data_IF_230082056980
#
_entry.id   IF_230082056980
#
_cell.length_a   1.000
_cell.length_b   1.000
_cell.length_c   1.000
_cell.angle_alpha   90.00
_cell.angle_beta   90.00
_cell.angle_gamma   90.00
#
_symmetry.space_group_name_H-M   'P 1'
#
loop_
_entity.id
_entity.type
_entity.pdbx_description
1 polymer ?
2 water ?
#
# COMPACT_ATOMS: atom_id res chain seq x y z
N UNK A 13 2.55 9.18 -12.54
CA UNK A 13 3.15 10.50 -12.55
C UNK A 13 3.58 10.91 -11.16
N UNK A 14 2.61 11.11 -10.27
CA UNK A 14 2.89 11.37 -8.87
C UNK A 14 2.34 10.21 -8.03
N UNK A 15 3.25 9.45 -7.43
CA UNK A 15 2.85 8.31 -6.61
C UNK A 15 2.72 8.75 -5.16
N UNK A 16 1.69 8.24 -4.49
CA UNK A 16 1.43 8.57 -3.10
C UNK A 16 1.70 7.32 -2.26
N UNK A 17 2.57 7.44 -1.26
CA UNK A 17 2.95 6.29 -0.44
C UNK A 17 3.79 5.30 -1.22
N UNK A 18 4.01 4.12 -0.63
CA UNK A 18 4.83 3.13 -1.28
C UNK A 18 4.38 1.74 -0.88
N UNK A 19 3.66 1.07 -1.76
CA UNK A 19 3.15 -0.25 -1.46
C UNK A 19 4.29 -1.26 -1.30
N UNK A 20 4.04 -2.25 -0.44
CA UNK A 20 4.88 -3.44 -0.31
C UNK A 20 3.95 -4.63 -0.15
N UNK A 21 4.48 -5.83 -0.37
CA UNK A 21 3.70 -7.05 -0.24
C UNK A 21 4.25 -7.83 0.92
N UNK A 22 3.40 -8.18 1.89
CA UNK A 22 3.81 -9.02 2.99
C UNK A 22 3.42 -10.47 2.64
N UNK A 23 4.42 -11.37 2.60
CA UNK A 23 4.19 -12.77 2.25
C UNK A 23 4.37 -13.64 3.50
N UNK A 24 3.27 -14.14 4.09
CA UNK A 24 3.45 -15.03 5.25
C UNK A 24 4.21 -16.29 4.86
N UNK A 25 5.18 -16.69 5.67
CA UNK A 25 6.11 -17.76 5.29
C UNK A 25 5.41 -19.08 4.97
N UNK A 26 4.26 -19.30 5.58
CA UNK A 26 3.56 -20.56 5.38
C UNK A 26 2.44 -20.47 4.33
N UNK A 27 2.34 -19.35 3.63
CA UNK A 27 1.25 -19.14 2.68
C UNK A 27 1.49 -19.80 1.33
N UNK A 28 0.44 -20.39 0.76
CA UNK A 28 0.57 -20.95 -0.58
C UNK A 28 0.75 -19.84 -1.61
N UNK A 29 0.10 -18.71 -1.38
CA UNK A 29 0.28 -17.59 -2.29
C UNK A 29 -0.41 -16.33 -1.78
N UNK A 30 -0.08 -15.22 -2.42
CA UNK A 30 -0.76 -13.96 -2.17
C UNK A 30 -1.14 -13.35 -3.51
N UNK A 31 -2.06 -12.40 -3.50
CA UNK A 31 -2.54 -11.77 -4.73
C UNK A 31 -2.32 -10.26 -4.67
N UNK A 32 -1.99 -9.66 -5.81
CA UNK A 32 -1.88 -8.21 -5.87
C UNK A 32 -2.43 -7.72 -7.19
N UNK A 33 -3.04 -6.53 -7.19
CA UNK A 33 -3.62 -5.99 -8.40
C UNK A 33 -2.57 -5.22 -9.20
N UNK A 34 -2.74 -5.20 -10.51
CA UNK A 34 -1.89 -4.42 -11.40
C UNK A 34 -2.82 -3.60 -12.28
N UNK A 35 -2.49 -2.33 -12.46
CA UNK A 35 -3.32 -1.47 -13.30
C UNK A 35 -2.49 -0.77 -14.36
N UNK A 36 -3.03 -0.73 -15.58
CA UNK A 36 -2.44 0.01 -16.68
C UNK A 36 -3.04 1.41 -16.72
N UNK A 37 -2.24 2.42 -16.38
CA UNK A 37 -2.74 3.78 -16.33
C UNK A 37 -2.76 4.48 -17.70
N UNK A 38 -2.20 3.82 -18.71
CA UNK A 38 -2.14 4.40 -20.05
C UNK A 38 -3.46 4.24 -20.81
N UNK A 39 -3.61 5.00 -21.90
CA UNK A 39 -4.82 4.91 -22.72
C UNK A 39 -4.63 3.93 -23.89
N UNK A 40 -3.56 3.14 -23.81
CA UNK A 40 -3.27 2.10 -24.80
C UNK A 40 -3.00 0.78 -24.11
N UNK A 41 -3.24 -0.35 -24.80
CA UNK A 41 -2.99 -1.66 -24.20
C UNK A 41 -1.50 -1.92 -24.00
N UNK A 42 -1.15 -2.70 -22.99
CA UNK A 42 0.22 -3.14 -22.82
C UNK A 42 0.25 -4.61 -22.46
N UNK A 43 1.38 -5.28 -22.69
CA UNK A 43 1.55 -6.64 -22.23
C UNK A 43 2.37 -6.60 -20.97
N UNK A 44 1.82 -7.15 -19.89
CA UNK A 44 2.44 -7.12 -18.56
C UNK A 44 3.35 -8.34 -18.38
N UNK A 45 4.64 -8.09 -18.19
CA UNK A 45 5.61 -9.14 -17.94
C UNK A 45 6.05 -9.04 -16.47
N UNK A 46 5.88 -10.11 -15.70
CA UNK A 46 6.16 -10.04 -14.27
C UNK A 46 7.16 -11.11 -13.89
N UNK A 47 8.11 -10.76 -13.01
CA UNK A 47 9.02 -11.76 -12.46
C UNK A 47 9.49 -11.41 -11.07
N UNK A 48 9.98 -12.42 -10.35
CA UNK A 48 10.51 -12.20 -9.01
C UNK A 48 12.03 -12.27 -9.04
N UNK A 49 12.65 -11.36 -8.30
CA UNK A 49 14.10 -11.27 -8.20
C UNK A 49 14.55 -11.37 -6.75
N UNK A 50 15.85 -11.55 -6.52
CA UNK A 50 16.40 -11.54 -5.17
C UNK A 50 16.40 -10.10 -4.61
N UNK A 51 16.94 -9.94 -3.39
CA UNK A 51 16.86 -8.64 -2.71
C UNK A 51 17.60 -7.54 -3.45
N UNK A 52 18.48 -7.92 -4.37
CA UNK A 52 19.24 -6.94 -5.12
C UNK A 52 18.73 -6.76 -6.55
N UNK A 53 17.49 -7.19 -6.78
CA UNK A 53 16.86 -7.14 -8.11
C UNK A 53 17.63 -7.92 -9.17
N UNK A 54 18.24 -9.03 -8.74
CA UNK A 54 18.91 -9.92 -9.67
C UNK A 54 18.20 -11.26 -9.76
N UNK A 55 18.26 -11.88 -10.94
CA UNK A 55 17.60 -13.17 -11.16
C UNK A 55 18.25 -14.27 -10.32
N UNK A 56 17.43 -15.15 -9.76
CA UNK A 56 17.98 -16.31 -9.05
C UNK A 56 18.01 -17.51 -9.99
N UNK A 57 18.86 -18.48 -9.68
CA UNK A 57 19.01 -19.67 -10.52
C UNK A 57 17.69 -20.43 -10.61
N UNK A 58 17.11 -20.70 -9.44
CA UNK A 58 15.79 -21.29 -9.34
C UNK A 58 14.93 -20.29 -8.59
N UNK A 59 13.93 -19.75 -9.27
CA UNK A 59 13.04 -18.76 -8.67
C UNK A 59 12.40 -19.33 -7.42
N UNK A 60 12.55 -18.65 -6.27
CA UNK A 60 11.91 -19.12 -5.05
C UNK A 60 10.41 -18.85 -5.06
N UNK A 61 9.92 -18.01 -5.98
CA UNK A 61 8.49 -17.77 -6.17
C UNK A 61 8.14 -17.87 -7.65
N UNK A 62 6.88 -18.18 -7.92
CA UNK A 62 6.33 -18.16 -9.28
C UNK A 62 5.17 -17.16 -9.36
N UNK A 63 5.19 -16.29 -10.37
CA UNK A 63 4.12 -15.32 -10.57
C UNK A 63 3.27 -15.74 -11.74
N UNK A 64 1.97 -15.78 -11.52
CA UNK A 64 1.05 -16.13 -12.61
C UNK A 64 -0.05 -15.08 -12.71
N UNK A 65 -0.42 -14.73 -13.94
CA UNK A 65 0.26 -15.14 -15.18
C UNK A 65 1.55 -14.33 -15.39
N UNK A 66 2.61 -14.97 -15.92
CA UNK A 66 3.86 -14.22 -16.08
C UNK A 66 3.82 -13.23 -17.25
N UNK A 67 2.83 -13.39 -18.13
CA UNK A 67 2.63 -12.49 -19.25
C UNK A 67 1.13 -12.40 -19.53
N UNK A 68 0.58 -11.19 -19.55
CA UNK A 68 -0.81 -11.03 -19.98
C UNK A 68 -1.11 -9.63 -20.48
N UNK A 69 -2.23 -9.51 -21.20
CA UNK A 69 -2.63 -8.25 -21.79
C UNK A 69 -3.51 -7.45 -20.84
N UNK A 70 -3.15 -6.19 -20.62
CA UNK A 70 -4.00 -5.28 -19.87
C UNK A 70 -4.37 -4.13 -20.79
N UNK A 71 -5.65 -4.04 -21.14
CA UNK A 71 -6.11 -2.97 -22.01
C UNK A 71 -6.07 -1.63 -21.28
N UNK A 72 -6.35 -0.56 -22.02
CA UNK A 72 -6.28 0.80 -21.47
C UNK A 72 -7.11 0.96 -20.21
N UNK A 73 -6.47 1.47 -19.16
CA UNK A 73 -7.13 1.78 -17.89
C UNK A 73 -7.66 0.54 -17.17
N UNK A 74 -7.32 -0.63 -17.67
CA UNK A 74 -7.78 -1.89 -17.07
C UNK A 74 -6.90 -2.37 -15.93
N UNK A 75 -7.52 -3.15 -15.05
CA UNK A 75 -6.78 -3.78 -13.97
C UNK A 75 -7.05 -5.28 -13.94
N UNK A 76 -6.09 -6.03 -13.43
CA UNK A 76 -6.29 -7.44 -13.18
C UNK A 76 -5.42 -7.80 -12.01
N UNK A 77 -5.15 -9.06 -11.80
CA UNK A 77 -4.33 -9.44 -10.65
C UNK A 77 -3.27 -10.49 -10.94
N UNK A 78 -2.26 -10.51 -10.09
CA UNK A 78 -1.17 -11.47 -10.17
C UNK A 78 -1.23 -12.33 -8.93
N UNK A 79 -0.89 -13.61 -9.09
CA UNK A 79 -0.68 -14.49 -7.96
C UNK A 79 0.81 -14.73 -7.79
N UNK A 80 1.30 -14.52 -6.58
CA UNK A 80 2.68 -14.78 -6.23
C UNK A 80 2.67 -15.99 -5.30
N UNK A 81 3.31 -17.08 -5.74
CA UNK A 81 3.26 -18.33 -4.99
C UNK A 81 4.66 -18.84 -4.69
N UNK A 82 4.95 -19.18 -3.44
CA UNK A 82 6.28 -19.71 -3.14
C UNK A 82 6.51 -21.04 -3.87
N UNK A 83 7.74 -21.24 -4.32
CA UNK A 83 8.02 -22.30 -5.28
C UNK A 83 9.24 -23.11 -4.88
N UNK A 84 9.59 -23.08 -3.60
CA UNK A 84 10.61 -23.98 -3.10
C UNK A 84 11.78 -23.35 -2.38
N UNK A 85 11.85 -22.03 -2.36
CA UNK A 85 12.87 -21.36 -1.57
C UNK A 85 12.73 -21.72 -0.11
N UNK A 86 13.86 -21.92 0.57
CA UNK A 86 13.86 -22.21 2.00
C UNK A 86 14.20 -20.93 2.76
N UNK A 87 13.21 -20.35 3.43
CA UNK A 87 13.38 -19.07 4.11
C UNK A 87 13.56 -19.29 5.60
N UNK A 88 14.38 -18.45 6.24
CA UNK A 88 14.56 -18.59 7.70
C UNK A 88 13.29 -18.20 8.45
N UNK A 89 13.12 -18.77 9.64
CA UNK A 89 11.94 -18.50 10.43
C UNK A 89 12.19 -17.51 11.57
N UNK A 90 13.40 -16.96 11.65
CA UNK A 90 13.78 -16.07 12.75
C UNK A 90 13.81 -14.59 12.34
N UNK A 91 13.59 -14.33 11.06
CA UNK A 91 13.62 -12.96 10.56
C UNK A 91 12.96 -12.91 9.19
N UNK A 92 12.64 -11.70 8.76
CA UNK A 92 12.11 -11.48 7.41
C UNK A 92 13.18 -11.72 6.35
N UNK A 93 12.71 -12.06 5.14
CA UNK A 93 13.54 -12.14 3.95
C UNK A 93 12.97 -11.21 2.90
N UNK A 94 13.82 -10.60 2.07
CA UNK A 94 13.35 -9.63 1.07
C UNK A 94 13.60 -10.13 -0.35
N UNK A 95 12.54 -10.07 -1.16
CA UNK A 95 12.63 -10.29 -2.60
C UNK A 95 11.97 -9.11 -3.30
N UNK A 96 12.04 -9.06 -4.63
CA UNK A 96 11.33 -8.04 -5.39
C UNK A 96 10.44 -8.62 -6.46
N UNK A 97 9.22 -8.10 -6.58
CA UNK A 97 8.40 -8.34 -7.76
C UNK A 97 8.58 -7.16 -8.70
N UNK A 98 8.97 -7.44 -9.94
CA UNK A 98 9.10 -6.38 -10.93
C UNK A 98 8.19 -6.67 -12.11
N UNK A 99 7.50 -5.62 -12.57
CA UNK A 99 6.51 -5.72 -13.63
C UNK A 99 6.89 -4.75 -14.73
N UNK A 100 6.84 -5.21 -15.97
CA UNK A 100 7.14 -4.35 -17.12
C UNK A 100 5.95 -4.33 -18.05
N UNK A 101 5.53 -3.14 -18.46
CA UNK A 101 4.45 -3.00 -19.43
C UNK A 101 5.00 -2.77 -20.81
N UNK A 102 4.64 -3.65 -21.74
CA UNK A 102 5.17 -3.61 -23.10
C UNK A 102 4.06 -3.48 -24.14
N UNK A 103 4.21 -2.54 -25.08
CA UNK A 103 3.26 -2.44 -26.20
C UNK A 103 3.29 -3.66 -27.13
N UNK A 104 2.11 -4.08 -27.62
CA UNK A 104 2.03 -5.15 -28.63
C UNK A 104 2.84 -4.79 -29.88
N UNK A 119 8.43 -1.33 -13.01
CA UNK A 119 7.98 -1.07 -11.66
C UNK A 119 8.28 -2.25 -10.74
N UNK A 120 8.99 -1.98 -9.65
CA UNK A 120 9.36 -3.01 -8.68
C UNK A 120 8.78 -2.71 -7.30
N UNK A 121 8.32 -3.76 -6.63
CA UNK A 121 7.74 -3.65 -5.30
C UNK A 121 8.37 -4.68 -4.37
N UNK A 122 8.59 -4.31 -3.11
CA UNK A 122 9.20 -5.23 -2.14
C UNK A 122 8.24 -6.36 -1.78
N UNK A 123 8.80 -7.56 -1.73
CA UNK A 123 8.10 -8.75 -1.27
C UNK A 123 8.79 -9.18 0.02
N UNK A 124 8.11 -8.97 1.14
CA UNK A 124 8.69 -9.25 2.44
C UNK A 124 8.17 -10.58 2.98
N UNK A 125 9.01 -11.59 3.00
CA UNK A 125 8.63 -12.89 3.54
C UNK A 125 8.67 -12.81 5.05
N UNK A 126 7.54 -13.09 5.70
CA UNK A 126 7.45 -12.88 7.14
C UNK A 126 7.05 -14.17 7.86
N UNK A 127 7.96 -14.70 8.69
CA UNK A 127 7.60 -15.89 9.48
C UNK A 127 6.43 -15.59 10.41
N UNK A 128 5.52 -16.54 10.55
CA UNK A 128 4.43 -16.37 11.51
C UNK A 128 4.96 -16.33 12.94
N UNK A 129 6.18 -16.81 13.11
CA UNK A 129 6.82 -16.85 14.43
C UNK A 129 7.15 -15.46 14.95
N UNK A 130 7.26 -14.48 14.05
CA UNK A 130 7.64 -13.12 14.46
C UNK A 130 6.52 -12.44 15.25
N UNK A 131 6.90 -11.81 16.35
CA UNK A 131 5.96 -11.07 17.17
C UNK A 131 5.97 -9.58 16.79
N UNK A 132 4.79 -9.01 16.60
CA UNK A 132 4.70 -7.59 16.30
C UNK A 132 4.77 -7.21 14.84
N UNK A 133 4.92 -5.91 14.59
CA UNK A 133 5.08 -5.36 13.26
C UNK A 133 6.23 -4.33 13.30
N UNK A 134 6.74 -3.92 12.13
CA UNK A 134 7.90 -3.04 12.11
C UNK A 134 7.82 -1.77 12.98
N UNK A 135 6.68 -1.09 13.04
CA UNK A 135 6.61 0.15 13.81
C UNK A 135 6.95 -0.06 15.29
N UNK A 136 6.77 -1.28 15.79
CA UNK A 136 7.07 -1.57 17.19
C UNK A 136 8.57 -1.64 17.50
N UNK A 137 9.40 -1.62 16.46
CA UNK A 137 10.84 -1.78 16.61
C UNK A 137 11.61 -0.63 15.96
N UNK A 138 10.87 0.30 15.36
CA UNK A 138 11.49 1.44 14.68
C UNK A 138 12.40 2.27 15.56
N UNK A 139 12.04 2.42 16.83
CA UNK A 139 12.82 3.21 17.77
C UNK A 139 14.15 2.54 18.10
N UNK A 140 14.23 1.23 17.90
CA UNK A 140 15.37 0.44 18.39
C UNK A 140 16.62 0.52 17.52
N UNK A 141 16.55 1.22 16.39
CA UNK A 141 17.74 1.40 15.57
C UNK A 141 18.79 2.17 16.37
N UNK A 142 20.03 1.72 16.29
CA UNK A 142 21.13 2.48 16.88
C UNK A 142 22.11 2.82 15.77
N UNK A 143 22.96 3.82 16.02
CA UNK A 143 23.74 4.45 14.96
C UNK A 143 25.17 4.71 15.38
N UNK A 144 26.08 4.43 14.44
CA UNK A 144 27.51 4.71 14.62
C UNK A 144 28.03 5.40 13.36
N UNK A 145 29.15 6.10 13.48
CA UNK A 145 29.84 6.63 12.31
C UNK A 145 31.24 6.06 12.28
N UNK A 146 31.59 5.45 11.15
CA UNK A 146 32.96 4.94 10.94
C UNK A 146 33.26 5.01 9.45
N UNK A 147 34.50 5.34 9.11
CA UNK A 147 34.94 5.30 7.72
C UNK A 147 34.15 6.17 6.77
N UNK A 148 33.61 7.26 7.30
CA UNK A 148 32.88 8.21 6.48
C UNK A 148 31.45 7.77 6.18
N UNK A 149 30.98 6.76 6.90
CA UNK A 149 29.63 6.27 6.69
C UNK A 149 28.81 6.31 7.97
N UNK A 150 27.50 6.53 7.81
CA UNK A 150 26.55 6.43 8.92
C UNK A 150 25.99 5.02 8.91
N UNK A 151 26.21 4.29 10.00
CA UNK A 151 25.87 2.87 10.03
C UNK A 151 24.74 2.63 11.01
N UNK A 152 23.62 2.14 10.49
CA UNK A 152 22.49 1.77 11.34
C UNK A 152 22.59 0.30 11.76
N UNK A 153 22.23 0.02 13.00
CA UNK A 153 22.15 -1.36 13.50
C UNK A 153 20.69 -1.66 13.83
N UNK A 154 20.19 -2.76 13.28
CA UNK A 154 18.80 -3.17 13.45
C UNK A 154 18.75 -4.53 14.14
N UNK A 155 18.50 -4.54 15.46
CA UNK A 155 18.46 -5.79 16.22
C UNK A 155 17.18 -6.57 16.03
N UNK A 156 16.19 -5.96 15.37
CA UNK A 156 14.87 -6.57 15.23
C UNK A 156 14.84 -7.59 14.09
N UNK A 157 13.80 -8.44 14.08
CA UNK A 157 13.70 -9.42 12.99
C UNK A 157 12.98 -8.88 11.75
N UNK A 158 12.67 -7.59 11.70
CA UNK A 158 11.98 -7.00 10.55
C UNK A 158 12.89 -6.07 9.77
N UNK A 159 12.74 -6.02 8.45
CA UNK A 159 13.34 -4.93 7.69
C UNK A 159 12.83 -3.60 8.20
N UNK A 160 13.76 -2.69 8.50
CA UNK A 160 13.41 -1.31 8.80
C UNK A 160 13.57 -0.52 7.50
N UNK A 161 12.45 -0.35 6.80
CA UNK A 161 12.48 0.29 5.50
C UNK A 161 12.42 1.81 5.68
N UNK A 162 13.58 2.44 5.61
CA UNK A 162 13.66 3.89 5.85
C UNK A 162 12.87 4.70 4.80
N UNK A 163 12.06 5.63 5.26
CA UNK A 163 11.34 6.55 4.40
C UNK A 163 11.86 7.98 4.47
N UNK A 164 12.46 8.31 5.61
CA UNK A 164 13.08 9.62 5.84
C UNK A 164 14.35 9.40 6.63
N UNK A 165 15.42 10.10 6.27
CA UNK A 165 16.68 9.99 7.02
C UNK A 165 17.46 11.29 6.91
N UNK A 166 17.79 11.87 8.06
CA UNK A 166 18.64 13.06 8.09
C UNK A 166 19.79 12.85 9.06
N UNK A 167 20.95 13.41 8.73
CA UNK A 167 22.12 13.34 9.60
C UNK A 167 22.81 14.69 9.53
N UNK A 168 23.02 15.31 10.68
CA UNK A 168 23.56 16.67 10.71
C UNK A 168 22.67 17.60 9.91
N UNK A 169 21.38 17.29 9.87
CA UNK A 169 20.42 18.15 9.21
C UNK A 169 20.39 17.98 7.71
N UNK A 170 21.20 17.07 7.19
CA UNK A 170 21.27 16.81 5.75
C UNK A 170 20.50 15.54 5.41
N UNK A 171 19.74 15.58 4.31
CA UNK A 171 19.00 14.40 3.88
C UNK A 171 19.94 13.35 3.33
N UNK A 172 19.69 12.10 3.70
CA UNK A 172 20.49 10.97 3.24
C UNK A 172 19.56 10.03 2.48
N UNK A 173 19.93 9.64 1.24
CA UNK A 173 19.04 8.77 0.46
C UNK A 173 18.68 7.48 1.22
N UNK A 174 17.40 7.14 1.24
CA UNK A 174 16.94 6.00 2.03
C UNK A 174 17.42 4.66 1.48
N UNK A 175 17.56 3.71 2.40
CA UNK A 175 17.83 2.32 2.06
C UNK A 175 17.28 1.51 3.23
N UNK A 176 16.82 0.29 2.96
CA UNK A 176 16.38 -0.56 4.06
C UNK A 176 17.51 -0.92 5.01
N UNK A 177 17.17 -1.13 6.27
CA UNK A 177 18.13 -1.67 7.22
C UNK A 177 17.72 -3.11 7.45
N UNK A 178 18.57 -4.06 7.04
CA UNK A 178 18.17 -5.47 7.08
C UNK A 178 18.05 -5.98 8.52
N UNK A 179 17.20 -7.01 8.73
CA UNK A 179 16.96 -7.51 10.09
C UNK A 179 18.18 -8.21 10.67
N UNK A 180 18.36 -8.05 11.99
CA UNK A 180 19.49 -8.63 12.72
C UNK A 180 20.80 -8.32 12.02
N UNK A 181 20.92 -7.10 11.51
CA UNK A 181 22.09 -6.74 10.72
C UNK A 181 22.25 -5.24 10.73
N UNK A 182 22.92 -4.71 9.72
CA UNK A 182 23.29 -3.30 9.67
C UNK A 182 23.16 -2.74 8.26
N UNK A 183 23.11 -1.43 8.13
CA UNK A 183 23.29 -0.78 6.83
C UNK A 183 24.15 0.47 6.93
N UNK A 184 25.14 0.60 6.05
CA UNK A 184 26.06 1.74 6.08
C UNK A 184 25.73 2.68 4.92
N UNK A 185 25.40 3.93 5.27
CA UNK A 185 25.06 4.97 4.29
C UNK A 185 26.26 5.85 3.98
N UNK A 186 26.50 6.09 2.70
CA UNK A 186 27.51 7.07 2.28
C UNK A 186 27.07 8.45 2.73
N UNK A 187 28.04 9.27 3.14
CA UNK A 187 27.76 10.63 3.62
C UNK A 187 28.42 11.67 2.72
N UNK A 191 30.47 16.39 7.10
CA UNK A 191 29.65 15.92 8.22
C UNK A 191 30.49 15.27 9.33
N UNK A 192 31.80 15.52 9.33
CA UNK A 192 32.68 14.91 10.32
C UNK A 192 32.27 15.21 11.76
N UNK A 193 31.79 16.42 12.00
CA UNK A 193 31.37 16.77 13.35
C UNK A 193 30.01 16.22 13.75
N UNK A 194 29.24 15.74 12.79
CA UNK A 194 27.81 15.48 13.00
C UNK A 194 27.52 14.28 13.90
N UNK A 195 26.50 14.40 14.74
CA UNK A 195 26.11 13.29 15.60
C UNK A 195 24.61 13.00 15.61
N UNK A 196 23.81 13.93 15.10
CA UNK A 196 22.36 13.84 15.23
C UNK A 196 21.64 13.19 14.06
N UNK A 197 21.03 12.02 14.29
CA UNK A 197 20.28 11.30 13.27
C UNK A 197 18.78 11.40 13.53
N UNK A 198 18.00 11.62 12.47
CA UNK A 198 16.53 11.56 12.58
C UNK A 198 16.02 10.65 11.48
N UNK A 199 15.00 9.86 11.79
CA UNK A 199 14.48 8.90 10.80
C UNK A 199 13.00 8.61 10.94
N UNK A 200 12.40 8.18 9.84
CA UNK A 200 11.07 7.58 9.85
C UNK A 200 11.17 6.30 9.06
N UNK A 201 10.60 5.21 9.56
CA UNK A 201 10.42 4.03 8.72
C UNK A 201 9.11 4.14 7.94
N UNK A 202 8.96 3.25 6.95
CA UNK A 202 7.70 3.07 6.23
C UNK A 202 7.02 1.87 6.88
N UNK A 203 5.76 2.04 7.27
CA UNK A 203 5.01 0.97 7.91
C UNK A 203 4.50 -0.06 6.89
N UNK A 204 3.86 -1.12 7.38
CA UNK A 204 3.36 -2.18 6.49
C UNK A 204 2.36 -1.65 5.47
N UNK A 205 1.69 -0.55 5.81
CA UNK A 205 0.66 0.02 4.94
C UNK A 205 1.23 0.98 3.90
N UNK A 206 2.55 1.12 3.88
CA UNK A 206 3.19 1.95 2.88
C UNK A 206 3.26 3.42 3.25
N UNK A 207 2.93 3.73 4.49
CA UNK A 207 2.92 5.11 4.95
C UNK A 207 4.11 5.45 5.82
N UNK A 208 4.37 6.75 5.98
CA UNK A 208 5.47 7.17 6.85
C UNK A 208 5.09 7.06 8.32
N UNK A 209 5.99 6.49 9.11
CA UNK A 209 5.80 6.33 10.55
C UNK A 209 6.31 7.59 11.27
N UNK A 210 6.14 7.63 12.59
CA UNK A 210 6.59 8.77 13.39
C UNK A 210 8.11 8.99 13.33
N UNK A 211 8.51 10.21 13.64
CA UNK A 211 9.91 10.62 13.61
C UNK A 211 10.61 10.23 14.90
N UNK A 212 11.82 9.67 14.75
CA UNK A 212 12.71 9.40 15.87
C UNK A 212 13.99 10.17 15.70
N UNK A 213 14.60 10.56 16.82
CA UNK A 213 15.89 11.25 16.83
C UNK A 213 16.81 10.60 17.85
N UNK A 214 18.08 10.39 17.46
CA UNK A 214 19.10 9.89 18.38
C UNK A 214 20.44 10.47 18.00
N UNK A 215 21.37 10.48 18.95
CA UNK A 215 22.73 10.82 18.64
C UNK A 215 23.51 9.54 18.38
N UNK A 216 24.49 9.61 17.49
CA UNK A 216 25.33 8.44 17.26
C UNK A 216 26.13 8.08 18.49
N UNK A 217 26.42 6.79 18.62
CA UNK A 217 27.24 6.25 19.70
C UNK A 217 28.71 6.48 19.37
N UNK B 14 2.45 1.26 -15.11
CA UNK B 14 1.79 0.13 -14.46
C UNK B 14 1.90 0.24 -12.95
N UNK B 15 0.76 0.34 -12.27
CA UNK B 15 0.75 0.42 -10.81
C UNK B 15 0.53 -0.96 -10.20
N UNK B 16 1.26 -1.25 -9.12
CA UNK B 16 1.14 -2.52 -8.42
C UNK B 16 0.55 -2.25 -7.05
N UNK B 17 -0.53 -2.95 -6.71
CA UNK B 17 -1.21 -2.75 -5.44
C UNK B 17 -2.02 -1.47 -5.46
N UNK B 18 -2.63 -1.16 -4.32
CA UNK B 18 -3.42 0.07 -4.21
C UNK B 18 -3.26 0.65 -2.83
N UNK B 19 -2.43 1.68 -2.71
CA UNK B 19 -2.19 2.28 -1.41
C UNK B 19 -3.43 3.00 -0.87
N UNK B 20 -3.51 3.05 0.46
CA UNK B 20 -4.53 3.81 1.17
C UNK B 20 -3.83 4.39 2.40
N UNK B 21 -4.42 5.45 2.95
CA UNK B 21 -3.87 6.11 4.13
C UNK B 21 -4.85 5.84 5.25
N UNK B 22 -4.35 5.27 6.35
CA UNK B 22 -5.17 5.05 7.54
C UNK B 22 -4.86 6.20 8.48
N UNK B 23 -5.88 7.02 8.77
CA UNK B 23 -5.72 8.16 9.66
C UNK B 23 -6.38 7.86 11.01
N UNK B 24 -5.57 7.69 12.06
CA UNK B 24 -6.19 7.41 13.37
C UNK B 24 -7.02 8.62 13.80
N UNK B 25 -8.28 8.40 14.13
CA UNK B 25 -9.19 9.51 14.42
C UNK B 25 -8.61 10.40 15.52
N UNK B 26 -8.67 11.71 15.31
CA UNK B 26 -8.13 12.69 16.26
C UNK B 26 -6.61 12.67 16.53
N UNK B 27 -5.84 11.94 15.72
CA UNK B 27 -4.41 12.13 15.69
C UNK B 27 -4.16 13.56 15.22
N UNK B 28 -3.08 14.18 15.69
CA UNK B 28 -2.78 15.55 15.29
C UNK B 28 -2.51 15.59 13.79
N UNK B 29 -1.82 14.58 13.29
CA UNK B 29 -1.56 14.48 11.87
C UNK B 29 -0.85 13.20 11.46
N UNK B 30 -0.69 13.03 10.15
CA UNK B 30 0.14 11.94 9.61
C UNK B 30 0.99 12.53 8.48
N UNK B 31 2.14 11.92 8.24
CA UNK B 31 2.97 12.30 7.08
C UNK B 31 2.79 11.30 5.95
N UNK B 32 2.82 11.82 4.72
CA UNK B 32 2.62 11.01 3.51
C UNK B 32 3.66 11.39 2.46
N UNK B 33 4.31 10.38 1.87
CA UNK B 33 5.32 10.63 0.84
C UNK B 33 4.72 10.72 -0.57
N UNK B 34 5.17 11.71 -1.34
CA UNK B 34 4.80 11.82 -2.75
C UNK B 34 6.06 11.80 -3.60
N UNK B 35 5.98 11.16 -4.76
CA UNK B 35 7.13 11.06 -5.64
C UNK B 35 6.76 11.37 -7.08
N UNK B 36 7.58 12.20 -7.72
CA UNK B 36 7.44 12.51 -9.14
C UNK B 36 8.21 11.46 -9.93
N UNK B 37 7.50 10.70 -10.76
CA UNK B 37 8.14 9.61 -11.51
C UNK B 37 8.75 10.07 -12.83
N UNK B 38 8.47 11.31 -13.21
CA UNK B 38 8.93 11.80 -14.52
C UNK B 38 10.21 12.63 -14.43
N UNK B 39 10.84 12.86 -15.58
CA UNK B 39 12.06 13.67 -15.65
C UNK B 39 11.78 15.13 -15.98
N UNK B 40 10.61 15.61 -15.56
CA UNK B 40 10.23 17.01 -15.68
C UNK B 40 9.58 17.44 -14.38
N UNK B 41 9.70 18.74 -14.02
CA UNK B 41 9.10 19.19 -12.76
C UNK B 41 7.58 19.36 -12.88
N UNK B 42 6.89 19.19 -11.76
CA UNK B 42 5.44 19.34 -11.73
C UNK B 42 5.01 20.19 -10.53
N UNK B 43 4.05 21.07 -10.73
CA UNK B 43 3.45 21.79 -9.62
C UNK B 43 2.32 20.91 -9.11
N UNK B 44 2.41 20.48 -7.85
CA UNK B 44 1.32 19.67 -7.33
C UNK B 44 0.45 20.35 -6.29
N UNK B 45 -0.86 20.19 -6.47
CA UNK B 45 -1.85 20.70 -5.54
C UNK B 45 -2.45 19.50 -4.83
N UNK B 46 -2.37 19.50 -3.52
CA UNK B 46 -2.88 18.40 -2.72
C UNK B 46 -4.04 18.86 -1.85
N UNK B 47 -5.17 18.19 -1.98
CA UNK B 47 -6.37 18.54 -1.22
C UNK B 47 -7.12 17.31 -0.75
N UNK B 48 -7.78 17.42 0.40
CA UNK B 48 -8.64 16.35 0.88
C UNK B 48 -10.09 16.66 0.50
N UNK B 49 -10.77 15.68 -0.09
CA UNK B 49 -12.16 15.82 -0.53
C UNK B 49 -13.06 14.89 0.28
N UNK B 50 -14.38 15.04 0.18
CA UNK B 50 -15.26 14.09 0.85
C UNK B 50 -15.24 12.73 0.15
N UNK B 51 -16.05 11.78 0.63
CA UNK B 51 -16.02 10.41 0.12
C UNK B 51 -16.37 10.32 -1.37
N UNK B 52 -16.98 11.38 -1.90
CA UNK B 52 -17.35 11.41 -3.31
C UNK B 52 -16.46 12.32 -4.13
N UNK B 53 -15.29 12.65 -3.58
CA UNK B 53 -14.34 13.54 -4.22
C UNK B 53 -14.96 14.92 -4.53
N UNK B 54 -15.90 15.33 -3.68
CA UNK B 54 -16.46 16.67 -3.74
C UNK B 54 -15.74 17.55 -2.73
N UNK B 55 -15.51 18.81 -3.09
CA UNK B 55 -14.94 19.77 -2.15
C UNK B 55 -15.92 19.96 -1.00
N UNK B 56 -15.41 19.96 0.23
CA UNK B 56 -16.27 20.22 1.38
C UNK B 56 -16.39 21.70 1.70
N UNK B 57 -17.44 22.08 2.43
CA UNK B 57 -17.68 23.48 2.77
C UNK B 57 -16.51 24.06 3.56
N UNK B 58 -16.10 23.34 4.58
CA UNK B 58 -14.87 23.63 5.30
C UNK B 58 -14.08 22.32 5.32
N UNK B 59 -12.89 22.34 4.72
CA UNK B 59 -12.07 21.14 4.61
C UNK B 59 -11.84 20.46 5.97
N UNK B 60 -12.17 19.17 6.06
CA UNK B 60 -12.01 18.44 7.33
C UNK B 60 -10.53 18.14 7.63
N UNK B 61 -9.68 18.38 6.65
CA UNK B 61 -8.24 18.14 6.78
C UNK B 61 -7.45 19.25 6.10
N UNK B 62 -6.28 19.56 6.65
CA UNK B 62 -5.38 20.55 6.07
C UNK B 62 -4.10 19.87 5.61
N UNK B 63 -3.69 20.14 4.38
CA UNK B 63 -2.48 19.53 3.79
C UNK B 63 -1.40 20.59 3.64
N UNK B 64 -0.19 20.25 4.08
CA UNK B 64 0.92 21.19 4.03
C UNK B 64 2.16 20.48 3.52
N UNK B 65 2.78 21.01 2.45
CA UNK B 65 2.38 22.18 1.65
C UNK B 65 1.21 21.86 0.74
N UNK B 66 0.23 22.78 0.62
CA UNK B 66 -0.94 22.52 -0.21
C UNK B 66 -0.61 22.62 -1.70
N UNK B 67 0.49 23.27 -2.02
CA UNK B 67 0.85 23.58 -3.40
C UNK B 67 2.35 23.80 -3.44
N UNK B 68 3.08 23.02 -4.22
CA UNK B 68 4.54 23.20 -4.33
C UNK B 68 5.11 22.53 -5.57
N UNK B 69 6.33 22.90 -5.91
CA UNK B 69 6.99 22.40 -7.11
C UNK B 69 7.83 21.18 -6.74
N UNK B 70 7.48 20.05 -7.32
CA UNK B 70 8.20 18.80 -7.11
C UNK B 70 9.05 18.55 -8.36
N UNK B 71 10.37 18.64 -8.22
CA UNK B 71 11.24 18.53 -9.38
C UNK B 71 11.29 17.11 -9.90
N UNK B 72 11.90 16.95 -11.07
CA UNK B 72 12.08 15.65 -11.71
C UNK B 72 12.61 14.61 -10.72
N UNK B 73 11.91 13.48 -10.64
CA UNK B 73 12.34 12.35 -9.80
C UNK B 73 12.39 12.64 -8.29
N UNK B 74 11.91 13.80 -7.88
CA UNK B 74 11.99 14.18 -6.48
C UNK B 74 10.93 13.50 -5.63
N UNK B 75 11.27 13.29 -4.35
CA UNK B 75 10.35 12.76 -3.35
C UNK B 75 10.14 13.85 -2.29
N UNK B 76 8.91 13.99 -1.79
CA UNK B 76 8.62 14.96 -0.74
C UNK B 76 7.53 14.46 0.20
N UNK B 77 7.57 14.89 1.45
CA UNK B 77 6.53 14.53 2.39
C UNK B 77 5.46 15.61 2.52
N UNK B 78 4.21 15.17 2.64
CA UNK B 78 3.07 16.06 2.94
C UNK B 78 2.61 15.79 4.36
N UNK B 79 2.22 16.84 5.08
CA UNK B 79 1.55 16.66 6.34
C UNK B 79 0.04 16.73 6.11
N UNK B 80 -0.68 15.72 6.60
CA UNK B 80 -2.15 15.75 6.61
C UNK B 80 -2.62 15.88 8.05
N UNK B 81 -3.32 16.98 8.36
CA UNK B 81 -3.73 17.24 9.73
C UNK B 81 -5.24 17.41 9.83
N UNK B 82 -5.86 16.69 10.76
CA UNK B 82 -7.29 16.83 10.98
C UNK B 82 -7.64 18.23 11.49
N UNK B 83 -8.74 18.79 10.99
CA UNK B 83 -9.21 20.10 11.41
C UNK B 83 -10.53 19.99 12.16
N UNK B 87 -16.52 13.34 13.63
CA UNK B 87 -16.50 12.00 13.04
C UNK B 87 -17.09 10.98 13.99
N UNK B 88 -17.84 10.00 13.45
CA UNK B 88 -18.36 8.94 14.32
C UNK B 88 -17.22 8.10 14.90
N UNK B 89 -17.42 7.54 16.09
CA UNK B 89 -16.39 6.71 16.71
C UNK B 89 -16.72 5.22 16.68
N UNK B 90 -17.83 4.87 16.00
CA UNK B 90 -18.27 3.47 15.94
C UNK B 90 -17.98 2.81 14.58
N UNK B 91 -17.40 3.58 13.66
CA UNK B 91 -17.11 3.09 12.31
C UNK B 91 -16.13 4.00 11.63
N UNK B 92 -15.51 3.51 10.57
CA UNK B 92 -14.63 4.34 9.76
C UNK B 92 -15.41 5.39 8.97
N UNK B 93 -14.71 6.46 8.61
CA UNK B 93 -15.21 7.48 7.68
C UNK B 93 -14.23 7.59 6.52
N UNK B 94 -14.74 7.78 5.31
CA UNK B 94 -13.86 7.85 4.13
C UNK B 94 -13.76 9.28 3.61
N UNK B 95 -12.52 9.71 3.36
CA UNK B 95 -12.25 10.94 2.63
C UNK B 95 -11.27 10.58 1.52
N UNK B 96 -10.97 11.53 0.64
CA UNK B 96 -9.97 11.27 -0.42
C UNK B 96 -8.89 12.33 -0.41
N UNK B 97 -7.63 11.90 -0.52
CA UNK B 97 -6.54 12.82 -0.80
C UNK B 97 -6.31 12.76 -2.30
N UNK B 98 -6.46 13.90 -2.96
CA UNK B 98 -6.21 13.97 -4.39
C UNK B 98 -5.04 14.89 -4.68
N UNK B 99 -4.08 14.39 -5.44
CA UNK B 99 -2.92 15.18 -5.79
C UNK B 99 -2.99 15.46 -7.28
N UNK B 100 -3.11 16.74 -7.62
CA UNK B 100 -3.28 17.17 -9.01
C UNK B 100 -2.06 17.92 -9.45
N UNK B 101 -1.47 17.48 -10.57
CA UNK B 101 -0.24 18.09 -11.05
C UNK B 101 -0.40 18.75 -12.40
N UNK B 102 0.29 19.88 -12.59
CA UNK B 102 0.35 20.57 -13.87
C UNK B 102 1.79 21.07 -14.04
N UNK B 103 2.15 21.51 -15.26
CA UNK B 103 3.49 22.14 -15.35
C UNK B 103 3.53 23.47 -14.60
N UNK B 104 4.66 23.77 -13.95
CA UNK B 104 4.84 25.03 -13.20
C UNK B 104 5.05 26.24 -14.11
N UNK B 118 -3.79 13.53 -12.10
CA UNK B 118 -4.65 13.48 -10.93
C UNK B 118 -4.66 12.10 -10.29
N UNK B 119 -4.16 12.01 -9.07
CA UNK B 119 -4.10 10.75 -8.33
C UNK B 119 -4.87 10.90 -7.03
N UNK B 120 -5.94 10.11 -6.87
CA UNK B 120 -6.70 10.12 -5.62
C UNK B 120 -6.49 8.82 -4.85
N UNK B 121 -6.28 8.97 -3.54
CA UNK B 121 -6.03 7.85 -2.64
C UNK B 121 -7.00 7.94 -1.47
N UNK B 122 -7.52 6.79 -1.03
CA UNK B 122 -8.45 6.76 0.11
C UNK B 122 -7.77 7.17 1.41
N UNK B 123 -8.45 8.04 2.15
CA UNK B 123 -8.04 8.44 3.50
C UNK B 123 -9.09 7.85 4.42
N UNK B 124 -8.73 6.77 5.09
CA UNK B 124 -9.67 6.06 5.95
C UNK B 124 -9.51 6.54 7.38
N UNK B 125 -10.48 7.31 7.85
CA UNK B 125 -10.45 7.83 9.21
C UNK B 125 -10.93 6.73 10.13
N UNK B 126 -10.05 6.27 11.01
CA UNK B 126 -10.31 5.05 11.77
C UNK B 126 -10.26 5.32 13.28
N UNK B 127 -11.41 5.18 13.95
CA UNK B 127 -11.41 5.38 15.40
C UNK B 127 -10.51 4.34 16.07
N UNK B 128 -9.72 4.76 17.06
CA UNK B 128 -8.93 3.81 17.85
C UNK B 128 -9.82 2.80 18.57
N UNK B 129 -11.09 3.17 18.79
CA UNK B 129 -12.08 2.30 19.41
C UNK B 129 -12.39 1.03 18.62
N UNK B 130 -12.18 1.04 17.31
CA UNK B 130 -12.50 -0.13 16.49
C UNK B 130 -11.58 -1.30 16.80
N UNK B 131 -12.17 -2.47 16.99
CA UNK B 131 -11.40 -3.67 17.26
C UNK B 131 -11.17 -4.45 15.97
N UNK B 132 -9.95 -4.95 15.79
CA UNK B 132 -9.64 -5.78 14.64
C UNK B 132 -9.22 -5.00 13.40
N UNK B 133 -9.18 -5.71 12.27
CA UNK B 133 -8.78 -5.14 10.99
C UNK B 133 -9.80 -5.59 9.96
N UNK B 134 -9.85 -4.92 8.80
CA UNK B 134 -10.83 -5.29 7.77
C UNK B 134 -10.83 -6.77 7.36
N UNK B 135 -9.66 -7.42 7.26
CA UNK B 135 -9.69 -8.83 6.81
C UNK B 135 -10.49 -9.74 7.75
N UNK B 136 -10.62 -9.35 9.01
CA UNK B 136 -11.38 -10.16 9.97
C UNK B 136 -12.90 -10.11 9.75
N UNK B 137 -13.35 -9.21 8.88
CA UNK B 137 -14.77 -9.01 8.62
C UNK B 137 -15.15 -9.23 7.16
N UNK B 138 -14.16 -9.53 6.34
CA UNK B 138 -14.38 -9.71 4.90
C UNK B 138 -15.41 -10.80 4.58
N UNK B 139 -15.43 -11.86 5.39
CA UNK B 139 -16.36 -12.97 5.16
C UNK B 139 -17.80 -12.59 5.47
N UNK B 140 -17.99 -11.54 6.29
CA UNK B 140 -19.31 -11.20 6.81
C UNK B 140 -20.26 -10.49 5.85
N UNK B 141 -19.78 -10.16 4.65
CA UNK B 141 -20.67 -9.55 3.68
C UNK B 141 -21.80 -10.50 3.31
N UNK B 142 -23.02 -9.98 3.25
CA UNK B 142 -24.13 -10.77 2.73
C UNK B 142 -24.65 -10.09 1.48
N UNK B 143 -25.37 -10.84 0.66
CA UNK B 143 -25.72 -10.40 -0.68
C UNK B 143 -27.17 -10.65 -1.03
N UNK B 144 -27.78 -9.64 -1.64
CA UNK B 144 -29.15 -9.77 -2.15
C UNK B 144 -29.19 -9.25 -3.59
N UNK B 145 -30.21 -9.66 -4.35
CA UNK B 145 -30.44 -9.09 -5.66
C UNK B 145 -31.84 -8.48 -5.69
N UNK B 146 -31.91 -7.20 -6.04
CA UNK B 146 -33.20 -6.52 -6.24
C UNK B 146 -33.03 -5.44 -7.30
N UNK B 147 -34.06 -5.22 -8.11
CA UNK B 147 -34.06 -4.12 -9.07
C UNK B 147 -32.93 -4.16 -10.07
N UNK B 148 -32.44 -5.37 -10.37
CA UNK B 148 -31.37 -5.53 -11.34
C UNK B 148 -30.00 -5.21 -10.79
N UNK B 149 -29.90 -5.09 -9.47
CA UNK B 149 -28.63 -4.82 -8.84
C UNK B 149 -28.25 -5.88 -7.83
N UNK B 150 -26.93 -6.11 -7.69
CA UNK B 150 -26.39 -6.99 -6.67
C UNK B 150 -26.03 -6.11 -5.49
N UNK B 151 -26.64 -6.38 -4.34
CA UNK B 151 -26.50 -5.49 -3.19
C UNK B 151 -25.76 -6.17 -2.05
N UNK B 152 -24.61 -5.61 -1.66
CA UNK B 152 -23.86 -6.11 -0.54
C UNK B 152 -24.27 -5.42 0.74
N UNK B 153 -24.34 -6.18 1.83
CA UNK B 153 -24.56 -5.59 3.14
C UNK B 153 -23.32 -5.82 4.00
N UNK B 154 -22.81 -4.74 4.59
CA UNK B 154 -21.60 -4.77 5.41
C UNK B 154 -21.94 -4.39 6.84
N UNK B 155 -22.07 -5.39 7.72
CA UNK B 155 -22.45 -5.10 9.12
C UNK B 155 -21.27 -4.63 9.97
N UNK B 156 -20.07 -4.66 9.43
CA UNK B 156 -18.86 -4.34 10.18
C UNK B 156 -18.61 -2.83 10.26
N UNK B 157 -17.72 -2.40 11.18
CA UNK B 157 -17.39 -0.97 11.26
C UNK B 157 -16.32 -0.49 10.28
N UNK B 158 -15.86 -1.37 9.39
CA UNK B 158 -14.80 -1.01 8.46
C UNK B 158 -15.33 -0.96 7.03
N UNK B 159 -14.80 -0.04 6.23
CA UNK B 159 -15.01 -0.15 4.78
C UNK B 159 -14.50 -1.49 4.27
N UNK B 160 -15.35 -2.20 3.53
CA UNK B 160 -14.93 -3.40 2.83
C UNK B 160 -14.61 -2.96 1.41
N UNK B 161 -13.34 -2.68 1.19
CA UNK B 161 -12.90 -2.12 -0.08
C UNK B 161 -12.68 -3.23 -1.09
N UNK B 162 -13.75 -3.58 -1.80
CA UNK B 162 -13.70 -4.66 -2.78
C UNK B 162 -12.61 -4.43 -3.81
N UNK B 163 -11.81 -5.46 -4.07
CA UNK B 163 -10.82 -5.41 -5.12
C UNK B 163 -11.07 -6.43 -6.23
N UNK B 164 -11.96 -7.40 -5.98
CA UNK B 164 -12.35 -8.38 -6.98
C UNK B 164 -13.78 -8.79 -6.65
N UNK B 165 -14.64 -8.82 -7.66
CA UNK B 165 -16.05 -9.17 -7.48
C UNK B 165 -16.54 -9.90 -8.71
N UNK B 166 -17.12 -11.09 -8.50
CA UNK B 166 -17.60 -11.91 -9.59
C UNK B 166 -18.99 -12.41 -9.22
N UNK B 167 -19.93 -12.32 -10.16
CA UNK B 167 -21.30 -12.77 -9.93
C UNK B 167 -21.75 -13.55 -11.16
N UNK B 168 -22.23 -14.77 -10.96
CA UNK B 168 -22.59 -15.63 -12.07
C UNK B 168 -21.47 -15.78 -13.09
N UNK B 169 -20.22 -15.73 -12.62
CA UNK B 169 -19.06 -15.91 -13.47
C UNK B 169 -18.61 -14.67 -14.21
N UNK B 170 -19.32 -13.56 -13.99
CA UNK B 170 -18.98 -12.30 -14.64
C UNK B 170 -18.32 -11.32 -13.69
N UNK B 171 -17.27 -10.65 -14.14
CA UNK B 171 -16.63 -9.64 -13.33
C UNK B 171 -17.51 -8.41 -13.20
N UNK B 172 -17.59 -7.90 -11.98
CA UNK B 172 -18.37 -6.71 -11.66
C UNK B 172 -17.39 -5.63 -11.20
N UNK B 173 -17.47 -4.41 -11.76
CA UNK B 173 -16.52 -3.38 -11.34
C UNK B 173 -16.55 -3.13 -9.84
N UNK B 174 -15.37 -3.03 -9.23
CA UNK B 174 -15.21 -2.87 -7.79
C UNK B 174 -15.79 -1.55 -7.26
N UNK B 175 -16.29 -1.59 -6.03
CA UNK B 175 -16.64 -0.37 -5.29
C UNK B 175 -16.60 -0.76 -3.83
N UNK B 176 -16.25 0.19 -2.96
CA UNK B 176 -16.25 -0.10 -1.53
C UNK B 176 -17.66 -0.37 -1.01
N UNK B 177 -17.75 -1.21 0.02
CA UNK B 177 -19.01 -1.38 0.74
C UNK B 177 -18.86 -0.59 2.03
N UNK B 178 -19.65 0.47 2.22
CA UNK B 178 -19.49 1.31 3.42
C UNK B 178 -19.85 0.58 4.71
N UNK B 179 -19.22 0.99 5.81
CA UNK B 179 -19.47 0.29 7.08
C UNK B 179 -20.88 0.50 7.59
N UNK B 180 -21.43 -0.52 8.23
CA UNK B 180 -22.78 -0.50 8.78
C UNK B 180 -23.78 -0.01 7.73
N UNK B 181 -23.58 -0.45 6.49
CA UNK B 181 -24.41 0.02 5.38
C UNK B 181 -24.35 -0.98 4.24
N UNK B 182 -24.63 -0.52 3.03
CA UNK B 182 -24.78 -1.38 1.86
C UNK B 182 -24.18 -0.71 0.64
N UNK B 183 -23.94 -1.52 -0.39
CA UNK B 183 -23.64 -0.96 -1.71
C UNK B 183 -24.32 -1.78 -2.79
N UNK B 184 -24.98 -1.09 -3.74
CA UNK B 184 -25.67 -1.77 -4.83
C UNK B 184 -24.93 -1.61 -6.15
N UNK B 185 -24.54 -2.73 -6.72
CA UNK B 185 -23.79 -2.77 -7.97
C UNK B 185 -24.68 -2.96 -9.17
N UNK B 186 -24.46 -2.15 -10.21
CA UNK B 186 -25.13 -2.36 -11.48
C UNK B 186 -24.63 -3.65 -12.11
N UNK B 187 -25.53 -4.35 -12.79
CA UNK B 187 -25.16 -5.64 -13.36
C UNK B 187 -25.10 -5.59 -14.88
N UNK B 188 -24.13 -6.30 -15.47
CA UNK B 188 -24.13 -6.46 -16.93
C UNK B 188 -25.33 -7.31 -17.32
N UNK B 189 -25.67 -7.34 -18.60
CA UNK B 189 -26.78 -8.14 -19.08
C UNK B 189 -26.53 -9.63 -18.83
N UNK B 190 -27.61 -10.39 -18.71
CA UNK B 190 -27.53 -11.84 -18.72
C UNK B 190 -27.42 -12.50 -17.36
N UNK B 191 -27.57 -11.70 -16.31
CA UNK B 191 -27.38 -12.22 -14.96
C UNK B 191 -28.67 -12.41 -14.18
N UNK B 192 -29.81 -12.28 -14.83
CA UNK B 192 -31.08 -12.59 -14.17
C UNK B 192 -31.04 -14.06 -13.75
N UNK B 193 -31.36 -14.33 -12.50
CA UNK B 193 -31.34 -15.71 -12.02
C UNK B 193 -30.03 -16.20 -11.42
N UNK B 194 -28.96 -15.42 -11.56
CA UNK B 194 -27.66 -15.85 -11.03
C UNK B 194 -27.66 -15.89 -9.50
N UNK B 195 -26.84 -16.78 -8.93
CA UNK B 195 -26.84 -17.04 -7.49
C UNK B 195 -25.48 -16.84 -6.84
N UNK B 196 -24.42 -17.09 -7.61
CA UNK B 196 -23.11 -17.30 -7.03
C UNK B 196 -22.21 -16.07 -7.04
N UNK B 197 -21.89 -15.55 -5.85
CA UNK B 197 -21.02 -14.38 -5.75
C UNK B 197 -19.69 -14.77 -5.12
N UNK B 198 -18.60 -14.21 -5.62
CA UNK B 198 -17.31 -14.34 -4.96
C UNK B 198 -16.63 -12.98 -4.90
N UNK B 199 -15.83 -12.75 -3.87
CA UNK B 199 -15.19 -11.45 -3.70
C UNK B 199 -13.87 -11.53 -2.95
N UNK B 200 -13.05 -10.52 -3.16
CA UNK B 200 -11.87 -10.26 -2.33
C UNK B 200 -11.89 -8.81 -1.92
N UNK B 201 -11.61 -8.51 -0.65
CA UNK B 201 -11.35 -7.13 -0.25
C UNK B 201 -9.87 -6.79 -0.46
N UNK B 202 -9.58 -5.50 -0.47
CA UNK B 202 -8.21 -4.99 -0.40
C UNK B 202 -7.87 -4.79 1.07
N UNK B 203 -6.74 -5.35 1.51
CA UNK B 203 -6.37 -5.24 2.90
C UNK B 203 -5.73 -3.88 3.20
N UNK B 204 -5.42 -3.61 4.47
CA UNK B 204 -4.86 -2.31 4.83
C UNK B 204 -3.54 -2.04 4.12
N UNK B 205 -2.86 -3.11 3.71
CA UNK B 205 -1.55 -2.97 3.07
C UNK B 205 -1.64 -2.80 1.55
N UNK B 206 -2.85 -2.72 1.03
CA UNK B 206 -3.03 -2.48 -0.40
C UNK B 206 -3.04 -3.72 -1.27
N UNK B 207 -2.99 -4.89 -0.65
CA UNK B 207 -2.98 -6.15 -1.38
C UNK B 207 -4.36 -6.77 -1.44
N UNK B 208 -4.51 -7.80 -2.26
CA UNK B 208 -5.79 -8.48 -2.36
C UNK B 208 -5.85 -9.65 -1.40
N UNK B 209 -6.91 -9.66 -0.59
CA UNK B 209 -7.15 -10.69 0.41
C UNK B 209 -7.70 -11.97 -0.21
N UNK B 210 -7.88 -13.00 0.62
CA UNK B 210 -8.39 -14.28 0.13
C UNK B 210 -9.80 -14.18 -0.45
N UNK B 211 -10.15 -15.17 -1.26
CA UNK B 211 -11.44 -15.22 -1.93
C UNK B 211 -12.50 -15.79 -1.00
N UNK B 212 -13.66 -15.14 -0.98
CA UNK B 212 -14.83 -15.69 -0.31
C UNK B 212 -15.93 -15.91 -1.33
N UNK B 213 -16.77 -16.90 -1.10
CA UNK B 213 -17.86 -17.25 -2.01
C UNK B 213 -19.13 -17.50 -1.21
N UNK B 214 -20.25 -16.96 -1.67
CA UNK B 214 -21.56 -17.20 -1.06
C UNK B 214 -22.62 -17.23 -2.14
N UNK B 215 -23.78 -17.79 -1.81
CA UNK B 215 -24.94 -17.59 -2.65
C UNK B 215 -25.73 -16.37 -2.17
N UNK B 216 -26.41 -15.71 -3.10
CA UNK B 216 -27.32 -14.60 -2.79
C UNK B 216 -28.47 -15.06 -1.90
N UNK B 217 -28.83 -14.26 -0.89
CA UNK B 217 -29.95 -14.56 -0.01
C UNK B 217 -31.22 -14.30 -0.79
N UNK B 218 -32.16 -15.23 -0.74
CA UNK B 218 -33.39 -15.07 -1.49
C UNK B 218 -34.53 -14.52 -0.64
#
# INVERSE_FOLDING_TARGET
AQPDIKFASKEYGVTIGESRIIYPLDAAGVMVSVKNTQDYPVLIQSRIYDENKEKESEDPFVVTPPLFRLDAKQQNSLRIAQAGGVFPRDKESLKWLCVKGIPPKDEDIWVDVQFAINNCIKLLVRPNELKGTPIQFAENLSWKVDGGKLIAENPSPFYMNIGELTFGGKSIPSHYIPPKSTWAFDLPKGLAGARNVSWRIINDQGGLDRLYSKNVTL
AQPDIKFASKEYGVTIGESRIIYPLDAAGVMVSVKNTQDYPVLIQSRIYDENKEKESEDPFVVTPPLFRLDAKQQNSLRIAQAGGVFPRDKESLKWLCVKGIPPKDEDIWVDVQFAINNCIKLLVRPNELKGTPIQFAENLSWKVDGGKLIAENPSPFYMNIGELTFGGKSIPSHYIPPKSTWAFDLPKGLAGARNVSWRIINDQGGLDRLYSKNVTL
#
